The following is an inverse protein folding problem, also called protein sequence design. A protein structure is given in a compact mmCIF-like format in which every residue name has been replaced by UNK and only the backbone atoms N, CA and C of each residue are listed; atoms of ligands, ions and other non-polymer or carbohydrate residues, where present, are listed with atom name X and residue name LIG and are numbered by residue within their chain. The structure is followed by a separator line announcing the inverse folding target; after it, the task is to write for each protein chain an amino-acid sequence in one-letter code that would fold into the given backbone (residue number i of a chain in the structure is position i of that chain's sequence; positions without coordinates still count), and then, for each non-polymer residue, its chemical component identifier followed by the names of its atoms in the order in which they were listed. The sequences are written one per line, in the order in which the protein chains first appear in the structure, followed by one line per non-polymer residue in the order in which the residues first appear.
data_IF_217026987232
#
_entry.id   IF_217026987232
#
_cell.length_a   1.000
_cell.length_b   1.000
_cell.length_c   1.000
_cell.angle_alpha   90.00
_cell.angle_beta   90.00
_cell.angle_gamma   90.00
#
_symmetry.space_group_name_H-M   'P 1'
#
loop_
_entity.id
_entity.type
_entity.pdbx_description
1 polymer ?
#
# COMPACT_ATOMS: atom_id res chain seq x y z
N UNK A 1 14.99 -27.42 2.20
CA UNK A 1 13.73 -26.95 2.25
C UNK A 1 13.82 -26.16 3.29
N UNK A 2 13.26 -24.70 2.92
CA UNK A 2 13.99 -23.58 4.13
C UNK A 2 12.05 -23.70 4.85
N UNK A 3 12.18 -24.34 5.87
CA UNK A 3 11.39 -24.13 7.16
C UNK A 3 11.10 -22.95 7.01
N UNK A 4 9.99 -22.19 6.66
CA UNK A 4 9.22 -21.03 7.69
C UNK A 4 9.01 -21.28 8.59
N UNK A 5 9.07 -20.76 9.77
CA UNK A 5 8.73 -20.64 11.23
C UNK A 5 7.24 -20.09 11.23
N UNK A 6 6.25 -20.56 11.24
CA UNK A 6 4.81 -20.30 11.37
C UNK A 6 4.65 -19.36 12.36
N UNK A 7 5.30 -19.42 13.72
CA UNK A 7 5.28 -18.25 14.39
C UNK A 7 5.68 -16.63 14.29
N UNK A 8 6.76 -16.31 12.55
CA UNK A 8 7.59 -15.36 12.28
C UNK A 8 5.79 -14.53 11.06
N UNK A 9 5.10 -15.46 10.62
CA UNK A 9 3.98 -15.29 10.06
C UNK A 9 2.68 -15.29 10.97
N UNK A 10 2.83 -15.64 11.94
CA UNK A 10 1.78 -15.06 12.56
C UNK A 10 1.87 -13.57 13.74
N UNK A 11 3.08 -13.78 13.97
CA UNK A 11 3.63 -12.83 14.46
C UNK A 11 3.27 -11.14 13.51
N UNK A 12 4.12 -11.10 12.72
CA UNK A 12 3.93 -10.40 11.32
C UNK A 12 2.42 -9.93 11.13
N UNK A 13 1.77 -10.81 11.15
CA UNK A 13 0.03 -10.43 10.74
C UNK A 13 -0.59 -9.81 12.06
N UNK A 14 -0.05 -10.14 13.50
CA UNK A 14 -0.63 -9.28 14.91
C UNK A 14 -0.16 -8.61 14.79
N UNK A 15 1.22 -7.91 14.30
CA UNK A 15 1.60 -6.52 14.49
C UNK A 15 0.75 -5.99 13.57
N UNK A 16 0.83 -5.98 11.98
CA UNK A 16 -0.16 -5.35 11.21
C UNK A 16 -1.65 -5.21 11.55
N UNK A 17 -2.46 -6.45 12.01
CA UNK A 17 -3.46 -6.29 12.44
C UNK A 17 -4.06 -4.93 13.57
N UNK A 18 -2.70 -5.14 14.93
CA UNK A 18 -2.39 -4.17 15.73
C UNK A 18 -2.45 -2.66 15.49
N UNK A 19 -1.91 -2.48 14.44
CA UNK A 19 -1.87 -1.06 13.72
C UNK A 19 -3.31 -0.75 12.57
N UNK A 20 -3.92 -1.62 12.39
CA UNK A 20 -4.74 -2.05 11.70
C UNK A 20 -6.17 -1.21 12.48
N UNK A 21 -6.08 -1.86 13.46
CA UNK A 21 -6.89 -1.27 14.39
C UNK A 21 -6.69 -0.32 15.03
N UNK A 22 -5.65 0.76 15.61
CA UNK A 22 -5.27 1.52 16.04
C UNK A 22 -5.66 2.31 15.22
N UNK A 23 -5.30 2.61 14.43
CA UNK A 23 -5.82 3.41 12.96
C UNK A 23 -7.06 3.76 12.72
N UNK A 24 -7.88 2.63 12.66
CA UNK A 24 -9.27 3.00 12.43
C UNK A 24 -9.87 3.72 13.77
N UNK A 25 -9.34 3.31 14.65
CA UNK A 25 -9.38 3.99 15.92
C UNK A 25 -9.58 5.77 15.94
N UNK A 26 -8.39 5.68 15.34
CA UNK A 26 -8.00 7.07 15.40
C UNK A 26 -8.96 7.73 14.15
N UNK A 27 -8.66 7.15 13.17
CA UNK A 27 -9.71 7.71 11.88
C UNK A 27 -11.46 8.35 12.77
N UNK A 28 -11.97 7.36 13.57
CA UNK A 28 -13.07 7.16 13.98
C UNK A 28 -12.84 8.66 15.04
N UNK A 29 -12.15 8.95 15.38
CA UNK A 29 -11.96 10.00 16.50
C UNK A 29 -11.29 11.39 15.65
N UNK A 30 -10.90 11.27 14.71
CA UNK A 30 -10.32 12.39 13.65
C UNK A 30 -11.89 12.57 13.09
N UNK A 31 -12.61 12.00 12.45
CA UNK A 31 -14.42 12.64 11.85
C UNK A 31 -15.18 13.10 12.61
N UNK A 32 -14.49 13.62 14.33
CA UNK A 32 -15.11 14.42 14.83
C UNK A 32 -14.94 16.09 14.87
N UNK A 33 -13.94 16.05 14.94
CA UNK A 33 -12.91 17.49 14.22
C UNK A 33 -12.39 17.73 12.72
N UNK A 34 -12.91 18.94 13.04
CA UNK A 34 -12.83 19.51 11.08
C UNK A 34 -11.11 20.71 11.39
N UNK A 35 -10.19 19.90 11.57
CA UNK A 35 -9.09 20.77 11.67
C UNK A 35 -8.30 19.86 10.20
N UNK A 36 -7.80 21.06 9.33
CA UNK A 36 -6.67 20.57 8.17
C UNK A 36 -5.72 20.05 8.87
N UNK A 37 -5.81 18.65 8.40
CA UNK A 37 -4.79 17.56 8.88
C UNK A 37 -3.39 17.96 7.59
N UNK A 38 -2.15 18.64 8.14
CA UNK A 38 -1.08 18.77 7.45
C UNK A 38 -0.48 17.40 7.03
N UNK A 39 -0.18 17.27 6.29
CA UNK A 39 0.53 16.14 5.73
C UNK A 39 2.23 15.93 6.46
N UNK A 40 1.95 15.74 7.76
CA UNK A 40 3.39 16.08 7.99
C UNK A 40 3.45 14.65 8.69
N UNK A 41 3.44 13.56 8.03
CA UNK A 41 4.08 12.39 8.59
C UNK A 41 5.43 11.65 8.35
N UNK A 42 6.27 11.30 9.43
CA UNK A 42 7.05 10.75 9.08
C UNK A 42 7.52 9.10 8.99
N UNK A 43 8.61 8.23 8.45
CA UNK A 43 8.81 7.24 8.52
C UNK A 43 8.62 6.45 9.81
N UNK A 44 7.45 5.86 9.72
CA UNK A 44 7.33 4.38 10.48
C UNK A 44 5.56 4.99 10.71
N UNK A 45 4.82 5.83 11.00
CA UNK A 45 3.54 6.57 10.61
C UNK A 45 2.91 5.94 9.63
N UNK A 46 1.78 5.47 10.38
CA UNK A 46 0.72 5.10 9.63
C UNK A 46 -0.32 6.00 8.79
N UNK A 47 -0.63 6.07 7.84
CA UNK A 47 -1.13 7.02 6.98
C UNK A 47 -2.29 6.85 6.61
N UNK A 48 -3.04 5.34 6.15
CA UNK A 48 -4.16 5.17 5.65
C UNK A 48 -4.35 3.56 5.96
N UNK A 49 -5.19 3.02 5.61
CA UNK A 49 -5.81 1.73 5.26
C UNK A 49 -6.18 1.65 3.40
N UNK A 50 -5.53 0.41 3.28
CA UNK A 50 -5.50 0.11 1.76
C UNK A 50 -6.97 -1.12 1.81
N UNK A 51 -7.68 -0.84 0.71
CA UNK A 51 -8.80 -2.65 1.06
C UNK A 51 -8.45 -2.34 -0.92
N UNK A 52 -8.55 -3.85 -1.03
CA UNK A 52 -8.66 -4.64 -2.88
C UNK A 52 -9.41 -5.65 -2.32
N UNK A 53 -10.80 -5.07 -2.42
CA UNK A 53 -11.92 -6.02 -2.19
C UNK A 53 -12.00 -7.89 -3.35
N UNK A 54 -11.56 -7.49 -4.60
CA UNK A 54 -11.57 -8.39 -5.08
C UNK A 54 -10.80 -9.84 -5.03
N UNK A 55 -9.51 -9.04 -4.12
CA UNK A 55 -8.86 -10.54 -3.34
C UNK A 55 -8.66 -10.32 -2.31
N UNK A 56 -9.86 -9.83 -0.93
CA UNK A 56 -10.34 -9.82 0.32
C UNK A 56 -8.88 -8.95 0.96
N UNK A 57 -7.89 -7.95 0.63
CA UNK A 57 -6.59 -7.62 1.40
C UNK A 57 -7.58 -6.27 1.92
N UNK A 58 -7.28 -6.26 3.37
CA UNK A 58 -6.98 -4.98 3.99
C UNK A 58 -5.90 -5.23 5.18
N UNK A 59 -5.12 -3.93 4.61
CA UNK A 59 -4.43 -3.39 5.16
C UNK A 59 -3.46 -2.16 5.23
N UNK A 60 -2.53 -2.13 6.86
CA UNK A 60 -2.56 -0.71 7.07
C UNK A 60 -1.39 -0.24 5.85
N UNK A 61 -0.85 1.39 5.45
CA UNK A 61 -0.11 1.62 4.67
C UNK A 61 0.88 2.66 5.86
N UNK A 62 2.03 2.23 5.73
CA UNK A 62 3.06 3.33 7.05
C UNK A 62 4.07 3.78 5.82
N UNK A 63 4.70 5.59 6.47
CA UNK A 63 5.12 6.05 5.87
C UNK A 63 7.01 5.81 5.51
N UNK A 64 7.22 5.41 4.09
CA UNK A 64 8.47 5.02 4.31
C UNK A 64 8.90 3.48 3.83
N UNK A 65 9.76 3.30 3.03
CA UNK A 65 9.99 1.96 2.71
C UNK A 65 11.56 1.87 2.91
N UNK A 66 11.57 1.60 4.58
CA UNK A 66 12.63 1.17 5.26
C UNK A 66 12.36 -0.48 5.09
N UNK A 67 13.68 -1.01 5.27
CA UNK A 67 13.54 -2.32 5.11
C UNK A 67 12.42 -3.28 7.02
N UNK A 68 12.86 -2.38 7.77
CA UNK A 68 12.01 -2.54 8.99
C UNK A 68 10.64 -2.26 9.03
N UNK A 69 10.19 -1.55 8.41
CA UNK A 69 8.64 -1.47 8.25
C UNK A 69 8.04 -2.59 6.91
N UNK A 70 8.79 -2.50 5.84
CA UNK A 70 8.81 -3.66 4.64
C UNK A 70 8.24 -4.81 5.47
N UNK A 71 8.87 -5.16 5.97
CA UNK A 71 8.43 -6.31 6.50
C UNK A 71 7.54 -6.87 7.40
N UNK A 72 6.50 -5.90 7.86
CA UNK A 72 5.45 -5.91 8.11
C UNK A 72 4.38 -5.37 7.37
N UNK A 73 4.31 -3.83 6.70
CA UNK A 73 3.12 -3.16 6.50
C UNK A 73 3.14 -2.92 5.12
N UNK A 74 2.68 -2.47 4.23
CA UNK A 74 2.37 -1.77 3.16
C UNK A 74 3.39 -0.84 3.46
N UNK A 75 3.85 0.03 2.68
CA UNK A 75 4.67 1.14 2.58
C UNK A 75 4.56 1.99 1.65
N UNK A 76 4.24 3.57 1.80
CA UNK A 76 4.41 4.55 1.09
C UNK A 76 5.76 5.03 0.64
N UNK A 77 6.01 5.32 -0.56
CA UNK A 77 7.59 5.64 -1.41
C UNK A 77 7.54 7.19 -0.97
N UNK A 78 8.43 7.55 0.21
CA UNK A 78 8.66 8.95 0.10
C UNK A 78 8.77 9.84 -0.78
N UNK A 79 8.47 11.01 -0.93
CA UNK A 79 8.16 11.76 -1.80
C UNK A 79 7.28 11.58 -3.51
N UNK A 80 6.54 10.45 -3.06
CA UNK A 80 5.40 10.51 -3.85
C UNK A 80 4.16 11.21 -3.33
N UNK A 81 3.19 11.14 -4.11
CA UNK A 81 1.71 12.14 -4.22
C UNK A 81 0.73 11.17 -2.63
N UNK A 82 0.25 11.78 -2.00
CA UNK A 82 -0.42 11.05 -0.77
C UNK A 82 -2.02 10.68 -1.96
N UNK A 83 -2.31 9.89 -0.52
CA UNK A 83 -3.92 9.44 -1.18
C UNK A 83 -4.78 10.65 -1.61
N UNK A 84 -5.05 10.72 -2.63
CA UNK A 84 -6.16 11.95 -3.58
C UNK A 84 -5.47 13.15 -4.29
N UNK A 85 -4.13 13.29 -3.73
CA UNK A 85 -3.28 14.41 -4.43
C UNK A 85 -2.94 13.96 -6.02
N UNK A 86 -2.61 14.86 -6.82
CA UNK A 86 -2.28 14.85 -7.92
C UNK A 86 -0.70 14.13 -8.22
N UNK A 87 -0.56 13.62 -9.24
CA UNK A 87 0.78 12.63 -8.99
C UNK A 87 0.42 11.12 -8.71
N UNK A 88 1.45 10.16 -8.12
CA UNK A 88 1.11 9.21 -8.26
C UNK A 88 1.55 8.57 -7.07
N UNK A 89 0.77 7.99 -6.14
CA UNK A 89 0.92 7.79 -4.57
C UNK A 89 0.94 6.07 -4.75
N UNK A 90 2.69 6.32 -4.49
CA UNK A 90 3.41 4.62 -4.73
C UNK A 90 3.46 4.00 -3.63
N UNK A 91 3.58 2.90 -3.36
CA UNK A 91 3.15 1.78 -2.43
C UNK A 91 3.80 0.56 -2.87
N UNK A 92 4.96 -0.18 -2.15
CA UNK A 92 5.10 -1.05 -2.04
C UNK A 92 4.77 -2.20 -0.74
N UNK A 93 5.19 -3.12 -1.23
CA UNK A 93 4.81 -4.65 0.16
C UNK A 93 5.24 -5.83 -0.66
N UNK A 94 5.66 -6.22 0.57
CA UNK A 94 6.26 -7.73 0.04
C UNK A 94 5.08 -8.54 -0.17
N UNK A 95 5.62 -9.62 -1.58
CA UNK A 95 4.83 -11.02 -2.55
C UNK A 95 6.22 -11.50 -1.33
N UNK A 96 6.00 -12.30 -0.77
CA UNK A 96 6.76 -13.42 -0.12
C UNK A 96 6.49 -14.53 1.06
N UNK A 97 6.86 -15.52 1.06
CA UNK A 97 6.67 -16.46 2.01
C UNK A 97 6.77 -16.47 3.20
N UNK A 98 7.81 -15.55 3.50
CA UNK A 98 8.66 -15.64 4.93
C UNK A 98 8.15 -14.96 5.68
N UNK A 99 7.42 -13.82 5.76
CA UNK A 99 7.01 -12.56 6.24
C UNK A 99 5.46 -12.19 5.80
N UNK A 100 5.00 -10.78 6.30
CA UNK A 100 3.65 -11.09 6.05
C UNK A 100 3.41 -10.83 4.61
N UNK A 101 2.52 -11.20 4.38
CA UNK A 101 2.16 -11.60 3.07
C UNK A 101 1.07 -10.52 2.34
N UNK A 102 1.36 -9.19 2.84
CA UNK A 102 0.05 -8.33 2.56
C UNK A 102 0.15 -7.81 1.38
N UNK A 103 1.03 -8.38 0.15
CA UNK A 103 0.58 -8.14 -1.76
C UNK A 103 1.26 -9.66 -2.28
N UNK A 104 0.90 -10.77 -1.25
CA UNK A 104 0.49 -11.61 -2.14
C UNK A 104 -0.83 -11.90 -3.08
N UNK A 105 -2.13 -11.78 -2.81
CA UNK A 105 -3.14 -11.78 -3.55
C UNK A 105 -2.95 -11.08 -4.60
N UNK A 106 -1.90 -9.84 -4.65
CA UNK A 106 -2.03 -9.18 -5.74
C UNK A 106 -1.82 -9.46 -7.19
N UNK A 107 -1.47 -10.70 -7.45
CA UNK A 107 -1.13 -11.13 -8.53
C UNK A 107 -2.68 -11.87 -9.60
N UNK A 108 -3.75 -11.11 -8.55
CA UNK A 108 -5.51 -12.21 -9.00
C UNK A 108 -6.39 -11.36 -9.67
N UNK A 109 -5.70 -9.58 -9.04
CA UNK A 109 -6.50 -8.56 -9.17
C UNK A 109 -6.83 -8.51 -10.96
N UNK A 110 -7.61 -7.92 -11.68
CA UNK A 110 -7.74 -7.45 -12.80
C UNK A 110 -8.09 -5.62 -13.56
N UNK A 111 -8.02 -5.71 -14.61
CA UNK A 111 -8.39 -4.39 -14.88
C UNK A 111 -9.59 -3.80 -14.15
N UNK A 112 -10.01 -2.80 -14.13
CA UNK A 112 -11.29 -2.71 -13.61
C UNK A 112 -11.52 -2.77 -12.17
N UNK A 113 -10.48 -3.72 -11.36
CA UNK A 113 -10.33 -3.63 -9.87
C UNK A 113 -10.59 -2.63 -9.04
N UNK A 114 -11.14 -2.58 -7.79
CA UNK A 114 -11.28 -0.95 -7.25
C UNK A 114 -10.11 -1.22 -6.20
N UNK A 115 -9.39 -0.04 -6.22
CA UNK A 115 -8.47 -0.35 -4.75
C UNK A 115 -8.97 1.01 -4.43
N UNK A 116 -9.16 0.92 -2.78
CA UNK A 116 -10.01 2.17 -1.60
C UNK A 116 -8.77 2.08 -1.10
N UNK A 117 -8.61 3.50 -0.63
CA UNK A 117 -7.82 3.57 0.58
C UNK A 117 -7.96 5.04 1.37
N UNK A 118 -8.59 4.77 2.31
CA UNK A 118 -9.19 5.51 3.52
C UNK A 118 -7.90 6.56 4.66
N UNK A 119 -7.93 7.28 4.85
CA UNK A 119 -7.14 8.45 5.61
C UNK A 119 -8.16 9.69 6.22
N UNK A 120 -7.50 9.91 7.03
CA UNK A 120 -7.92 10.63 8.01
C UNK A 120 -8.72 12.48 7.43
N UNK A 121 -8.42 12.26 5.56
CA UNK A 121 -8.94 13.53 4.77
C UNK A 121 -10.55 12.49 4.57
N UNK A 122 -10.67 11.21 4.22
CA UNK A 122 -11.52 10.87 3.82
C UNK A 122 -11.12 9.38 2.87
N UNK A 123 -11.80 9.04 1.52
CA UNK A 123 -12.01 7.71 0.95
C UNK A 123 -11.46 7.67 -0.28
N UNK A 124 -10.45 7.11 -1.28
CA UNK A 124 -10.36 7.72 -2.28
C UNK A 124 -10.39 6.48 -3.05
N UNK A 125 -10.87 6.58 -4.05
CA UNK A 125 -11.00 4.83 -5.05
C UNK A 125 -10.49 5.25 -6.47
N UNK A 126 -9.59 4.19 -6.57
CA UNK A 126 -8.96 4.00 -7.91
C UNK A 126 -9.47 3.06 -8.73
N UNK A 127 -9.52 3.22 -9.71
CA UNK A 127 -9.73 2.32 -10.70
C UNK A 127 -7.96 1.08 -11.67
N UNK A 128 -8.03 -0.22 -11.54
CA UNK A 128 -6.71 -0.77 -12.18
C UNK A 128 -6.84 -0.44 -13.37
N UNK A 129 -6.32 0.20 -13.90
CA UNK A 129 -6.00 0.40 -15.17
C UNK A 129 -4.61 -0.27 -16.18
N UNK A 130 -3.69 -0.68 -15.58
CA UNK A 130 -2.70 -0.96 -16.00
C UNK A 130 -1.90 -2.44 -15.21
N UNK A 131 -1.63 -3.31 -15.25
CA UNK A 131 -0.67 -4.51 -14.79
C UNK A 131 0.24 -5.39 -15.81
N UNK A 132 1.20 -5.10 -15.42
CA UNK A 132 2.33 -5.28 -16.03
C UNK A 132 3.91 -5.83 -14.79
N UNK A 133 4.77 -6.99 -15.88
CA UNK A 133 6.44 -7.00 -14.82
C UNK A 133 6.93 -5.97 -15.68
N UNK A 134 8.28 -5.99 -14.44
CA UNK A 134 9.01 -4.55 -14.86
C UNK A 134 10.47 -5.25 -14.04
N UNK A 135 11.80 -5.53 -14.61
CA UNK A 135 13.23 -4.87 -13.95
C UNK A 135 12.93 -4.75 -12.36
N UNK A 136 13.57 -4.86 -11.26
CA UNK A 136 13.44 -4.72 -9.62
C UNK A 136 14.65 -3.31 -10.20
N UNK A 137 15.23 -2.59 -11.06
CA UNK A 137 15.80 -1.07 -11.22
C UNK A 137 15.25 -0.42 -11.75
N UNK A 138 14.03 -0.46 -12.37
CA UNK A 138 13.16 0.21 -12.83
C UNK A 138 11.84 1.29 -12.31
N UNK A 139 12.81 2.50 -11.87
CA UNK A 139 12.20 3.76 -11.02
C UNK A 139 10.43 4.28 -12.12
N UNK A 140 10.87 4.14 -13.37
CA UNK A 140 9.88 5.35 -13.96
C UNK A 140 8.27 4.70 -13.35
N UNK A 141 8.44 3.77 -13.11
CA UNK A 141 6.81 3.37 -12.07
C UNK A 141 6.33 4.37 -11.09
N UNK A 142 7.62 4.71 -10.70
CA UNK A 142 7.31 5.86 -9.33
C UNK A 142 6.99 7.22 -10.42
N UNK A 143 7.37 7.54 -11.12
CA UNK A 143 7.18 8.74 -11.85
C UNK A 143 6.12 9.99 -11.75
N UNK A 144 6.35 11.12 -11.28
CA UNK A 144 4.62 12.00 -10.67
C UNK A 144 4.24 12.25 -11.96
N UNK A 145 2.78 12.57 -12.82
CA UNK A 145 2.36 12.97 -13.47
C UNK A 145 1.01 14.00 -12.67
N UNK A 146 1.72 15.12 -12.70
CA UNK A 146 0.73 16.27 -11.69
C UNK A 146 -0.28 16.52 -12.77
N UNK A 147 -0.88 15.73 -13.72
CA UNK A 147 -1.77 16.15 -14.15
C UNK A 147 -2.90 14.87 -14.04
N UNK A 148 -2.57 13.98 -13.75
CA UNK A 148 -3.62 13.08 -13.21
C UNK A 148 -3.53 12.57 -11.70
N UNK A 149 -4.29 11.90 -11.07
CA UNK A 149 -4.20 11.59 -9.71
C UNK A 149 -4.30 10.04 -9.95
N UNK A 150 -3.11 9.00 -9.68
CA UNK A 150 -2.84 7.43 -10.20
C UNK A 150 -2.40 7.02 -8.59
N UNK A 151 -2.49 5.76 -8.53
CA UNK A 151 -1.71 4.67 -7.54
C UNK A 151 -0.82 3.83 -8.20
N UNK A 152 0.04 3.78 -7.82
CA UNK A 152 0.67 2.28 -8.04
C UNK A 152 1.54 1.77 -7.59
N UNK A 153 1.00 -0.01 -7.15
CA UNK A 153 1.49 -1.05 -6.21
C UNK A 153 2.44 -1.63 -6.71
N UNK A 154 3.61 -1.99 -5.96
CA UNK A 154 4.53 -2.41 -6.26
C UNK A 154 4.99 -3.83 -5.10
N UNK A 155 4.85 -5.04 -5.96
CA UNK A 155 5.21 -5.68 -5.72
C UNK A 155 6.39 -7.06 -5.80
N UNK A 156 6.85 -7.71 -5.42
CA UNK A 156 8.07 -8.58 -5.59
C UNK A 156 7.62 -10.09 -6.76
N UNK A 157 7.84 -10.29 -8.13
CA UNK A 157 7.66 -11.77 -8.94
C UNK A 157 8.74 -12.00 -9.07
N UNK A 158 8.60 -13.44 -9.67
CA UNK A 158 9.39 -14.41 -10.64
C UNK A 158 10.81 -14.66 -9.41
N UNK A 159 10.30 -14.81 -7.75
CA UNK A 159 11.55 -15.06 -6.84
C UNK A 159 12.22 -13.65 -6.78
N UNK A 160 12.01 -12.55 -6.95
CA UNK A 160 12.42 -11.35 -6.22
C UNK A 160 13.23 -10.62 -7.35
N UNK A 161 12.91 -11.32 -8.53
CA UNK A 161 14.10 -10.54 -9.89
C UNK A 161 13.09 -9.81 -10.41
N UNK A 162 11.86 -9.59 -10.64
CA UNK A 162 10.87 -8.42 -10.84
C UNK A 162 10.03 -7.87 -10.39
N UNK A 163 9.58 -6.89 -10.50
CA UNK A 163 8.37 -6.15 -10.02
C UNK A 163 7.08 -6.64 -10.36
N UNK A 164 5.91 -7.10 -10.18
CA UNK A 164 4.80 -6.91 -10.69
C UNK A 164 4.21 -5.36 -10.37
N UNK A 165 3.76 -4.74 -11.29
CA UNK A 165 3.31 -3.14 -11.35
C UNK A 165 1.22 -3.38 -11.22
N UNK A 166 0.83 -2.45 -10.19
CA UNK A 166 -0.64 -2.28 -11.21
C UNK A 166 -0.66 -0.89 -10.69
N UNK A 167 -0.75 -0.34 -11.73
CA UNK A 167 -1.30 1.19 -12.07
C UNK A 167 -2.52 1.32 -11.66
N UNK A 168 -3.50 2.52 -10.97
CA UNK A 168 -4.59 2.76 -11.29
C UNK A 168 -5.00 4.21 -10.97
N UNK A 169 -6.04 4.85 -11.75
CA UNK A 169 -6.46 6.26 -11.38
C UNK A 169 -7.38 6.44 -10.88
N UNK A 170 -8.18 7.61 -10.44
CA UNK A 170 -8.92 7.66 -9.38
C UNK A 170 -10.15 7.76 -10.21
N UNK A 171 -11.05 7.44 -9.38
CA UNK A 171 -12.51 7.37 -10.24
C UNK A 171 -13.03 8.89 -9.30
N UNK A 172 -13.46 9.21 -10.82
CA UNK A 172 -14.51 10.92 -10.38
C UNK A 172 -15.90 10.69 -9.21
#
# INVERSE_FOLDING_TARGET
MIVIPQGLKYYSRQVENKSIQKFKSELQDKSESQDEVEDNYKPGDEIAIMRVKSVGLETVIVEGTDTKYLKYYACHFEGTAMPGENGNFSVAGHSSYLYNQVFNELHKVKINDKIEIENTKGIFKYNITEIFDTEAENTFVLDQDTSKKEITLVTCTDGGKKRLIIKGEIEE
#
